data_IF_009004265872
#
_entry.id   IF_009004265872
#
_cell.length_a   1.000
_cell.length_b   1.000
_cell.length_c   1.000
_cell.angle_alpha   90.00
_cell.angle_beta   90.00
_cell.angle_gamma   90.00
#
_symmetry.space_group_name_H-M   'P 1'
#
loop_
_entity.id
_entity.type
_entity.pdbx_description
1 polymer ?
#
# COMPACT_ATOMS: atom_id res chain seq x y z
N UNK A 1 4.22 72.08 -22.66
CA UNK A 1 4.00 71.14 -23.32
C UNK A 1 4.34 70.39 -22.44
N UNK A 2 2.96 69.48 -21.52
CA UNK A 2 3.82 68.32 -20.78
C UNK A 2 3.80 66.93 -21.79
N UNK A 3 4.76 66.51 -22.02
CA UNK A 3 4.65 64.97 -22.38
C UNK A 3 4.00 63.66 -21.49
N UNK A 4 2.83 63.05 -21.84
CA UNK A 4 2.15 62.34 -21.75
C UNK A 4 2.82 60.56 -21.32
N UNK A 5 2.94 60.20 -20.17
CA UNK A 5 3.93 59.51 -20.16
C UNK A 5 3.19 58.47 -20.17
N UNK A 6 3.17 57.58 -21.05
CA UNK A 6 2.45 56.31 -21.93
C UNK A 6 2.61 55.09 -20.76
N UNK A 7 1.70 55.14 -20.05
CA UNK A 7 1.62 53.68 -19.18
C UNK A 7 1.88 52.37 -19.76
N UNK A 8 3.37 52.04 -19.57
CA UNK A 8 3.32 50.29 -20.12
C UNK A 8 2.24 49.49 -19.17
N UNK A 9 1.47 49.88 -18.75
CA UNK A 9 0.56 48.78 -17.97
C UNK A 9 -0.05 47.45 -19.08
N UNK A 10 -0.47 47.97 -20.13
CA UNK A 10 -0.96 46.56 -21.16
C UNK A 10 0.25 45.94 -20.84
N UNK A 11 1.81 46.11 -21.24
CA UNK A 11 2.90 45.34 -21.19
C UNK A 11 3.33 44.44 -20.40
N UNK A 12 3.12 44.98 -18.64
CA UNK A 12 3.03 44.18 -17.87
C UNK A 12 2.16 43.36 -17.51
N UNK A 13 0.79 43.21 -17.91
CA UNK A 13 -0.16 42.53 -17.91
C UNK A 13 0.36 41.24 -18.93
N UNK A 14 0.32 41.72 -19.96
CA UNK A 14 1.06 40.58 -20.81
C UNK A 14 2.21 40.20 -21.00
N UNK A 15 3.10 40.63 -19.82
CA UNK A 15 4.41 39.64 -19.32
C UNK A 15 3.77 39.30 -18.44
N UNK A 16 2.89 39.20 -17.53
CA UNK A 16 2.35 38.72 -15.94
C UNK A 16 1.55 37.17 -17.00
N UNK A 17 0.33 37.38 -18.03
CA UNK A 17 -0.19 35.98 -18.99
C UNK A 17 0.54 35.47 -18.89
N UNK A 18 1.44 35.84 -20.34
CA UNK A 18 2.99 34.84 -20.40
C UNK A 18 3.66 33.82 -19.34
N UNK A 19 3.96 34.06 -18.71
CA UNK A 19 4.30 33.86 -17.44
C UNK A 19 3.60 32.93 -16.41
N UNK A 20 2.64 33.49 -16.41
CA UNK A 20 1.46 32.35 -16.08
C UNK A 20 1.17 31.23 -16.64
N UNK A 21 1.21 31.49 -17.87
CA UNK A 21 0.55 30.37 -19.15
C UNK A 21 2.11 29.09 -19.19
N UNK A 22 3.32 30.12 -18.84
CA UNK A 22 4.63 29.31 -19.12
C UNK A 22 4.63 28.28 -17.88
N UNK A 23 4.22 29.19 -16.70
CA UNK A 23 4.29 28.12 -15.42
C UNK A 23 2.95 26.96 -15.21
N UNK A 24 1.64 27.32 -16.19
CA UNK A 24 0.75 26.17 -16.18
C UNK A 24 1.86 24.77 -17.37
N UNK A 25 2.35 25.18 -18.02
CA UNK A 25 2.65 24.72 -19.71
C UNK A 25 4.37 23.69 -18.91
N UNK A 26 4.27 24.59 -17.81
CA UNK A 26 5.68 23.67 -17.14
C UNK A 26 5.44 22.90 -15.88
N UNK A 27 3.82 23.06 -15.48
CA UNK A 27 3.41 22.38 -14.56
C UNK A 27 2.56 21.29 -15.31
N UNK A 28 2.37 21.32 -16.28
CA UNK A 28 1.45 20.40 -17.30
C UNK A 28 2.60 19.40 -18.17
N UNK A 29 2.78 18.05 -17.32
CA UNK A 29 3.66 16.88 -18.05
C UNK A 29 2.74 16.01 -18.67
N UNK A 30 1.75 15.85 -19.93
CA UNK A 30 1.14 14.80 -20.68
C UNK A 30 1.89 13.38 -20.47
N UNK A 31 3.80 13.61 -20.29
CA UNK A 31 4.00 12.32 -20.13
C UNK A 31 4.40 11.58 -18.58
N UNK A 32 3.92 12.26 -17.76
CA UNK A 32 3.68 11.79 -16.55
C UNK A 32 2.37 11.29 -16.31
N UNK A 33 1.18 11.99 -16.55
CA UNK A 33 0.09 11.56 -16.29
C UNK A 33 -0.53 10.06 -17.12
N UNK A 34 0.04 9.71 -18.46
CA UNK A 34 0.51 8.93 -18.62
C UNK A 34 1.15 7.38 -18.01
N UNK A 35 2.95 8.32 -18.11
CA UNK A 35 3.58 6.76 -17.11
C UNK A 35 2.27 6.72 -15.97
N UNK A 36 1.63 7.55 -15.09
CA UNK A 36 0.85 7.14 -13.61
C UNK A 36 -0.10 5.82 -14.58
N UNK A 37 -1.16 6.72 -15.42
CA UNK A 37 -2.39 5.99 -16.11
C UNK A 37 -1.62 4.57 -15.91
N UNK A 38 -0.85 4.30 -16.92
CA UNK A 38 -0.16 3.09 -17.31
C UNK A 38 0.03 2.10 -16.08
N UNK A 39 0.93 3.04 -15.15
CA UNK A 39 1.25 2.09 -13.52
C UNK A 39 -0.01 1.46 -13.51
N UNK A 40 -0.96 2.34 -13.29
CA UNK A 40 -2.33 2.16 -12.73
C UNK A 40 -2.77 0.90 -13.42
N UNK A 41 -3.12 1.51 -14.43
CA UNK A 41 -3.50 -0.19 -15.26
C UNK A 41 -3.23 -1.36 -14.97
N UNK A 42 -1.59 -0.97 -15.25
CA UNK A 42 -0.92 -2.66 -14.71
C UNK A 42 -1.03 -3.51 -13.00
N UNK A 43 -0.97 -2.02 -12.41
CA UNK A 43 -1.46 -2.89 -11.11
C UNK A 43 -2.57 -3.29 -11.10
N UNK A 44 -4.17 -2.69 -11.71
CA UNK A 44 -4.68 -3.45 -11.72
C UNK A 44 -5.23 -4.42 -12.82
N UNK A 45 -4.56 -5.09 -13.68
CA UNK A 45 -4.48 -6.23 -14.75
C UNK A 45 -4.11 -7.17 -13.48
N UNK A 46 -2.34 -6.68 -12.96
CA UNK A 46 -2.15 -7.54 -11.66
C UNK A 46 -2.94 -8.07 -10.32
N UNK A 47 -4.15 -7.22 -9.79
CA UNK A 47 -4.52 -7.45 -9.06
C UNK A 47 -5.89 -8.32 -9.71
N UNK A 48 -5.87 -9.49 -8.19
CA UNK A 48 -6.80 -10.04 -8.39
C UNK A 48 -8.03 -10.60 -7.42
N UNK A 49 -7.47 -10.04 -6.10
CA UNK A 49 -8.25 -9.82 -5.55
C UNK A 49 -9.06 -7.83 -4.93
N UNK A 50 -10.03 -8.11 -6.11
CA UNK A 50 -10.21 -6.25 -6.27
C UNK A 50 -11.29 -5.72 -5.11
N UNK A 51 -11.27 -4.85 -4.57
CA UNK A 51 -12.38 -3.91 -3.37
C UNK A 51 -13.33 -4.35 -4.02
N UNK A 52 -14.20 -4.46 -2.70
CA UNK A 52 -15.50 -4.84 -3.00
C UNK A 52 -16.16 -6.41 -3.13
N UNK A 53 -15.03 -7.31 -3.47
CA UNK A 53 -14.83 -8.96 -3.68
C UNK A 53 -14.64 -9.37 -2.04
N UNK A 54 -15.11 -10.34 -2.56
CA UNK A 54 -14.62 -11.53 -1.39
C UNK A 54 -13.59 -12.04 -1.21
N UNK A 55 -12.56 -11.71 -0.25
CA UNK A 55 -11.15 -12.09 0.33
C UNK A 55 -11.25 -13.54 -0.19
N UNK A 56 -10.18 -14.34 -1.24
CA UNK A 56 -10.04 -15.46 -1.67
C UNK A 56 -9.18 -16.03 -0.27
N UNK A 57 -9.76 -17.43 0.22
CA UNK A 57 -9.67 -17.78 1.46
C UNK A 57 -8.12 -18.73 1.39
N UNK A 58 -7.78 -18.93 2.46
CA UNK A 58 -6.27 -19.21 2.26
C UNK A 58 -5.69 -19.87 3.71
N UNK A 59 -5.19 -20.85 3.66
CA UNK A 59 -4.54 -21.21 5.31
C UNK A 59 -3.33 -20.95 5.31
N UNK A 60 -2.34 -20.22 5.87
CA UNK A 60 -0.73 -20.02 5.86
C UNK A 60 -0.37 -20.52 7.11
N UNK A 61 1.05 -21.00 7.03
CA UNK A 61 1.68 -21.73 8.06
C UNK A 61 2.83 -20.54 8.67
N UNK A 62 2.75 -20.42 9.60
CA UNK A 62 3.52 -19.28 10.29
C UNK A 62 5.33 -19.70 10.75
N UNK A 63 5.82 -18.58 10.93
CA UNK A 63 7.33 -19.39 11.09
C UNK A 63 7.33 -19.99 12.50
N UNK A 64 6.72 -19.72 13.36
CA UNK A 64 6.47 -20.45 14.36
C UNK A 64 5.84 -21.46 14.80
N UNK A 65 5.64 -22.47 13.36
CA UNK A 65 4.63 -23.32 13.08
C UNK A 65 3.05 -23.64 13.36
N UNK A 66 2.43 -22.11 13.94
CA UNK A 66 1.51 -22.24 13.75
C UNK A 66 0.30 -22.22 12.51
N UNK A 67 -0.67 -22.13 12.30
CA UNK A 67 -1.68 -22.49 11.06
C UNK A 67 -2.37 -21.23 10.99
N UNK A 68 -2.70 -20.22 10.90
CA UNK A 68 -3.97 -19.18 10.32
C UNK A 68 -4.81 -19.35 9.12
N UNK A 69 -6.00 -19.53 9.33
CA UNK A 69 -6.90 -20.01 8.01
C UNK A 69 -7.57 -18.50 8.22
N UNK A 70 -7.69 -17.63 6.91
CA UNK A 70 -8.15 -16.71 7.03
C UNK A 70 -10.20 -16.89 7.28
N UNK A 71 -11.10 -17.70 6.33
CA UNK A 71 -11.90 -18.20 7.20
C UNK A 71 -12.57 -18.13 8.57
N UNK A 72 -11.23 -18.94 9.13
CA UNK A 72 -11.50 -18.80 10.71
C UNK A 72 -11.44 -17.27 11.43
N UNK A 73 -11.28 -16.28 10.68
CA UNK A 73 -10.99 -14.84 11.29
C UNK A 73 -12.51 -14.02 10.70
N UNK A 74 -13.51 -14.42 10.19
CA UNK A 74 -15.16 -14.05 10.26
C UNK A 74 -15.41 -12.75 11.71
N UNK A 75 -15.40 -11.86 12.08
CA UNK A 75 -15.86 -11.59 12.58
C UNK A 75 -14.40 -10.31 13.06
N UNK A 76 -13.48 -10.23 12.76
CA UNK A 76 -12.22 -9.52 12.85
C UNK A 76 -12.08 -8.79 11.55
N UNK A 77 -11.07 -7.54 12.11
CA UNK A 77 -10.67 -6.92 10.93
C UNK A 77 -9.21 -7.69 10.92
N UNK A 78 -8.61 -7.58 9.07
CA UNK A 78 -7.71 -8.30 8.95
C UNK A 78 -6.77 -7.65 8.09
N UNK A 79 -5.19 -7.58 8.09
CA UNK A 79 -4.87 -6.83 7.14
C UNK A 79 -3.67 -7.84 6.78
N UNK A 80 -3.76 -8.20 5.53
CA UNK A 80 -2.85 -9.41 4.94
C UNK A 80 -1.68 -8.71 3.65
N UNK A 81 -0.52 -8.33 4.26
CA UNK A 81 0.68 -7.78 4.03
C UNK A 81 1.61 -9.18 2.57
N UNK A 82 1.73 -8.76 1.48
CA UNK A 82 2.40 -9.79 0.72
C UNK A 82 3.78 -9.05 0.96
N UNK A 83 4.77 -9.49 1.55
CA UNK A 83 6.07 -9.45 1.39
C UNK A 83 7.31 -10.23 0.99
N UNK A 84 8.91 -9.87 0.69
CA UNK A 84 9.72 -10.37 0.61
C UNK A 84 11.13 -9.63 1.44
N UNK A 85 12.14 -10.58 1.81
CA UNK A 85 13.10 -10.56 2.70
C UNK A 85 14.40 -9.59 1.54
N UNK A 86 13.79 -9.63 0.33
CA UNK A 86 15.03 -9.22 -1.00
C UNK A 86 14.16 -7.86 -1.29
N UNK A 87 13.02 -7.48 -1.25
CA UNK A 87 12.30 -5.96 -1.91
C UNK A 87 12.16 -5.29 -0.55
N UNK A 88 13.15 -3.83 -1.48
CA UNK A 88 13.62 -2.96 -0.98
C UNK A 88 12.50 -2.48 -0.17
N UNK A 89 11.17 -2.20 -0.64
CA UNK A 89 10.20 -0.70 -0.64
C UNK A 89 9.32 -1.66 0.79
N UNK A 90 9.59 -3.59 0.47
CA UNK A 90 8.73 -4.22 1.78
C UNK A 90 9.48 -3.77 2.80
N UNK A 91 10.97 -3.61 3.02
CA UNK A 91 11.67 -3.91 4.37
C UNK A 91 11.55 -2.37 4.77
N UNK A 92 11.31 -1.18 4.08
CA UNK A 92 10.91 0.12 4.38
C UNK A 92 9.93 0.10 4.72
N UNK A 93 8.77 -0.21 4.50
CA UNK A 93 7.17 -0.56 5.28
C UNK A 93 7.38 -1.30 6.40
N UNK A 94 8.21 -2.17 6.95
CA UNK A 94 8.04 -3.33 7.68
C UNK A 94 8.91 -2.78 9.06
N UNK A 95 9.34 -1.54 9.07
CA UNK A 95 10.31 -0.09 9.76
C UNK A 95 9.00 0.34 10.83
N UNK A 96 7.70 0.40 10.25
CA UNK A 96 6.97 0.70 10.79
C UNK A 96 5.63 0.00 11.53
N UNK A 97 6.01 -1.15 11.32
CA UNK A 97 4.42 -2.20 11.61
C UNK A 97 4.40 -2.45 12.72
N UNK A 98 6.04 -2.75 13.14
CA UNK A 98 5.38 -2.66 14.85
C UNK A 98 4.85 -1.40 15.59
N UNK A 99 5.42 -0.59 15.51
CA UNK A 99 4.49 0.74 16.34
C UNK A 99 3.57 1.29 15.14
N UNK A 100 3.00 1.27 14.53
CA UNK A 100 1.78 1.92 13.90
C UNK A 100 0.86 0.65 12.91
N UNK A 101 1.52 -0.09 13.31
CA UNK A 101 0.27 -1.69 12.98
C UNK A 101 0.00 -2.36 14.57
N UNK A 102 0.90 -3.35 14.93
CA UNK A 102 1.26 -4.15 16.34
C UNK A 102 0.53 -3.03 17.49
N UNK A 103 1.31 -2.52 17.83
CA UNK A 103 1.14 -1.91 18.75
C UNK A 103 -0.12 -0.86 19.21
N UNK A 104 -0.61 -0.31 17.99
CA UNK A 104 -1.74 0.61 18.19
C UNK A 104 -2.86 0.44 17.89
N UNK A 105 -3.26 -1.04 17.35
CA UNK A 105 -4.24 -1.94 17.09
C UNK A 105 -3.95 -3.24 17.96
N UNK A 106 -3.31 -3.55 19.19
CA UNK A 106 -3.28 -4.25 20.24
C UNK A 106 -4.52 -4.34 21.22
N UNK A 107 -5.41 -5.56 21.29
CA UNK A 107 -6.56 -5.68 21.83
C UNK A 107 -7.65 -5.84 21.30
N UNK A 108 -7.50 -5.02 20.07
CA UNK A 108 -8.58 -5.02 19.20
C UNK A 108 -9.17 -6.28 18.17
N UNK A 109 -10.33 -5.84 17.63
CA UNK A 109 -10.50 -7.17 16.89
C UNK A 109 -9.85 -6.70 15.29
N UNK A 110 -8.82 -7.01 15.76
CA UNK A 110 -7.52 -6.55 14.43
C UNK A 110 -7.01 -8.11 14.35
N UNK A 111 -6.22 -8.13 13.04
CA UNK A 111 -5.25 -9.28 12.79
C UNK A 111 -4.57 -8.95 11.63
N UNK A 112 -3.01 -8.87 12.28
CA UNK A 112 -2.21 -8.72 10.84
C UNK A 112 -1.74 -10.17 10.66
N UNK A 113 -1.59 -10.19 9.38
CA UNK A 113 -0.66 -11.51 8.54
C UNK A 113 -0.14 -10.96 7.28
N UNK A 114 1.39 -10.67 8.35
CA UNK A 114 2.37 -10.88 6.95
C UNK A 114 2.55 -12.16 6.56
N UNK A 115 2.79 -12.19 5.30
CA UNK A 115 3.27 -13.20 4.05
C UNK A 115 4.33 -13.09 3.34
N UNK A 116 5.24 -13.38 3.98
CA UNK A 116 6.62 -13.58 2.94
C UNK A 116 6.19 -14.55 1.57
N UNK A 117 6.63 -14.51 0.30
CA UNK A 117 5.86 -14.88 -1.04
C UNK A 117 7.47 -15.58 -1.73
N UNK A 118 7.88 -16.37 -1.70
CA UNK A 118 8.46 -17.32 -3.04
C UNK A 118 9.88 -17.38 -1.85
N UNK A 119 9.41 -17.65 -0.35
CA UNK A 119 10.78 -18.00 -0.18
C UNK A 119 11.00 -18.71 0.97
N UNK A 120 12.00 -19.42 1.16
CA UNK A 120 12.11 -20.45 2.33
C UNK A 120 11.60 -20.20 3.25
N UNK A 121 11.39 -20.94 4.75
CA UNK A 121 11.55 -20.58 6.25
C UNK A 121 12.49 -20.08 6.76
N UNK A 122 13.84 -20.80 5.97
CA UNK A 122 15.09 -20.45 6.43
C UNK A 122 15.49 -18.82 6.04
N UNK A 123 15.14 -18.32 4.92
CA UNK A 123 15.32 -17.28 4.71
C UNK A 123 14.73 -15.85 5.12
N UNK A 124 13.02 -16.72 5.95
CA UNK A 124 12.50 -15.63 6.20
C UNK A 124 12.97 -15.70 8.00
N UNK A 125 13.20 -16.88 8.44
CA UNK A 125 14.06 -16.82 9.87
C UNK A 125 15.38 -16.31 9.88
N UNK A 126 16.43 -16.29 9.41
CA UNK A 126 16.90 -15.27 9.26
C UNK A 126 17.16 -13.73 9.08
N UNK A 127 16.49 -13.22 7.91
CA UNK A 127 15.90 -12.24 8.48
C UNK A 127 15.05 -11.78 9.53
N UNK A 128 14.18 -12.04 9.96
CA UNK A 128 13.86 -12.13 11.08
C UNK A 128 14.87 -11.71 12.08
N UNK A 129 16.30 -12.31 12.70
CA UNK A 129 17.33 -12.61 13.70
C UNK A 129 18.13 -11.47 13.06
N UNK A 130 18.05 -11.22 11.97
CA UNK A 130 18.69 -10.02 11.61
C UNK A 130 18.09 -8.58 12.22
N UNK A 131 17.15 -8.41 11.65
CA UNK A 131 15.83 -7.03 12.26
C UNK A 131 16.03 -6.90 13.27
N UNK A 132 15.22 -8.52 14.23
CA UNK A 132 15.14 -7.92 15.38
C UNK A 132 13.49 -8.12 15.41
N UNK A 133 12.85 -8.00 14.16
CA UNK A 133 11.59 -7.74 13.97
C UNK A 133 10.78 -8.96 14.95
N UNK A 134 9.61 -9.10 16.06
CA UNK A 134 8.90 -9.85 16.96
C UNK A 134 7.91 -10.15 16.27
N UNK A 135 7.14 -9.34 15.83
CA UNK A 135 5.48 -9.57 14.81
C UNK A 135 5.57 -10.85 14.00
N UNK A 136 4.70 -11.63 14.32
CA UNK A 136 4.16 -13.00 12.96
C UNK A 136 4.70 -12.92 11.75
N UNK A 137 5.10 -13.95 11.35
CA UNK A 137 5.55 -13.88 9.87
C UNK A 137 4.91 -15.16 9.24
N UNK A 138 4.03 -15.30 8.29
CA UNK A 138 3.78 -16.39 7.62
C UNK A 138 4.76 -16.64 6.19
N UNK A 139 4.54 -17.93 5.66
CA UNK A 139 5.08 -18.59 5.07
C UNK A 139 4.18 -19.00 3.44
N UNK A 140 4.93 -18.21 2.56
CA UNK A 140 4.25 -18.87 1.20
C UNK A 140 5.06 -19.03 -0.36
N UNK A 141 6.22 -20.48 -0.07
CA UNK A 141 7.19 -20.76 -0.69
C UNK A 141 6.96 -20.25 -1.70
N UNK A 142 5.89 -21.25 -2.43
CA UNK A 142 5.05 -21.62 -3.72
C UNK A 142 4.71 -20.35 -4.19
N UNK A 143 4.15 -19.53 -3.61
CA UNK A 143 3.35 -18.50 -3.89
C UNK A 143 1.75 -18.68 -4.30
N UNK A 144 1.37 -19.99 -3.31
CA UNK A 144 -0.15 -20.42 -3.73
C UNK A 144 -1.19 -19.49 -3.54
N UNK A 145 -1.03 -18.82 -1.67
CA UNK A 145 -1.85 -18.08 -1.48
C UNK A 145 -1.58 -16.66 -2.26
N UNK A 146 -0.32 -16.03 -2.58
CA UNK A 146 -0.29 -14.75 -3.36
C UNK A 146 -0.80 -14.73 -4.45
N UNK A 147 -1.01 -15.44 -5.56
CA UNK A 147 -1.02 -15.88 -6.86
C UNK A 147 -2.93 -16.31 -6.69
N UNK A 148 -3.60 -16.14 -5.44
CA UNK A 148 -5.07 -15.92 -5.70
C UNK A 148 -5.04 -14.40 -5.56
N UNK A 149 -4.04 -13.38 -4.94
CA UNK A 149 -4.74 -12.09 -4.33
C UNK A 149 -4.02 -11.37 -5.91
N UNK A 150 -3.10 -11.60 -6.15
CA UNK A 150 -2.13 -10.84 -7.54
C UNK A 150 -1.30 -11.83 -8.03
N UNK A 151 -0.81 -11.33 -9.20
CA UNK A 151 0.07 -12.22 -10.08
C UNK A 151 1.80 -11.42 -9.79
N UNK A 152 1.86 -9.86 -9.50
CA UNK A 152 2.90 -9.20 -9.69
C UNK A 152 2.86 -8.15 -8.22
N UNK A 153 4.18 -7.59 -7.90
CA UNK A 153 4.61 -6.50 -7.26
C UNK A 153 4.33 -6.65 -5.50
N UNK A 154 5.21 -6.27 -5.29
CA UNK A 154 5.01 -6.43 -3.55
C UNK A 154 6.11 -5.44 -3.12
N UNK A 155 5.89 -4.26 -1.78
CA UNK A 155 4.27 -4.66 -0.60
C UNK A 155 3.38 -5.00 -1.80
N UNK A 156 2.06 -5.62 -1.12
CA UNK A 156 0.69 -5.36 -1.56
C UNK A 156 0.02 -5.76 0.18
N UNK A 157 -0.97 -4.88 0.37
CA UNK A 157 -1.31 -4.83 1.54
C UNK A 157 -3.23 -4.99 0.89
N UNK A 158 -4.26 -5.91 1.82
CA UNK A 158 -4.98 -6.39 1.20
C UNK A 158 -5.74 -6.39 3.29
N UNK A 159 -6.64 -4.87 2.71
CA UNK A 159 -7.75 -5.11 4.27
C UNK A 159 -8.88 -5.48 4.05
N UNK A 160 -9.37 -6.29 4.86
CA UNK A 160 -10.15 -7.08 4.74
C UNK A 160 -11.50 -6.87 6.59
N UNK A 161 -12.52 -6.76 5.45
CA UNK A 161 -13.74 -6.49 6.95
C UNK A 161 -13.86 -7.84 7.37
N UNK A 162 -14.95 -7.22 8.74
CA UNK A 162 -15.42 -8.47 9.41
C UNK A 162 -16.41 -9.70 8.75
N UNK A 163 -16.86 -9.10 7.51
CA UNK A 163 -17.38 -9.67 6.54
C UNK A 163 -16.74 -10.68 5.64
N UNK A 164 -15.16 -10.28 5.38
CA UNK A 164 -14.45 -10.84 4.45
C UNK A 164 -14.48 -10.34 3.35
N UNK A 165 -14.69 -9.24 3.62
CA UNK A 165 -14.48 -8.74 2.14
C UNK A 165 -13.28 -7.62 1.76
N UNK A 166 -12.44 -7.76 0.85
CA UNK A 166 -11.62 -6.85 0.43
C UNK A 166 -12.31 -4.93 0.58
N UNK A 167 -11.71 -4.47 1.34
CA UNK A 167 -12.18 -2.56 1.51
C UNK A 167 -11.45 -1.85 0.93
N UNK A 168 -9.91 -2.26 1.29
CA UNK A 168 -8.68 -1.49 0.49
C UNK A 168 -7.78 -2.56 0.14
N UNK A 169 -6.94 -1.91 -0.75
CA UNK A 169 -5.97 -2.99 -1.43
C UNK A 169 -4.72 -1.85 -2.22
N UNK A 170 -3.43 -2.02 -1.55
CA UNK A 170 -2.45 -0.98 -1.69
C UNK A 170 -1.53 -1.71 -2.38
N UNK A 171 -0.47 -0.97 -3.27
CA UNK A 171 0.68 -1.52 -3.97
C UNK A 171 1.82 -0.73 -4.03
N UNK A 172 3.26 -0.89 -3.70
CA UNK A 172 4.49 -0.79 -3.18
C UNK A 172 4.08 0.32 -1.96
N UNK A 173 5.26 0.93 -1.30
CA UNK A 173 5.13 1.59 -0.51
C UNK A 173 5.60 3.08 -0.26
N UNK A 174 4.78 3.90 -0.06
CA UNK A 174 4.63 5.33 0.30
C UNK A 174 4.45 5.90 1.67
N UNK A 175 5.16 6.62 2.06
CA UNK A 175 5.10 6.98 3.70
C UNK A 175 3.75 7.81 4.06
N UNK A 176 3.14 8.11 3.08
CA UNK A 176 1.81 9.02 2.70
C UNK A 176 0.79 8.00 2.92
N UNK A 177 0.64 7.47 1.78
CA UNK A 177 -0.51 5.87 1.36
C UNK A 177 -0.47 4.81 2.54
N UNK A 178 0.84 4.90 3.16
CA UNK A 178 1.04 3.75 4.73
C UNK A 178 0.16 4.56 5.40
N UNK A 179 0.07 5.98 5.55
CA UNK A 179 -0.82 6.34 6.91
C UNK A 179 -2.29 6.32 6.29
N UNK A 180 -2.69 6.74 4.97
CA UNK A 180 -3.97 6.60 5.04
C UNK A 180 -4.48 5.10 5.32
N UNK A 181 -3.54 3.90 5.13
CA UNK A 181 -3.79 2.72 5.41
C UNK A 181 -3.89 2.14 6.52
N UNK A 182 -3.20 3.00 7.62
CA UNK A 182 -3.17 2.74 9.00
C UNK A 182 -4.54 3.71 9.44
N UNK A 183 -5.20 4.72 8.53
CA UNK A 183 -6.28 5.34 8.76
C UNK A 183 -7.25 4.25 8.60
N UNK A 184 -7.25 3.85 7.28
CA UNK A 184 -8.14 2.91 6.86
C UNK A 184 -8.87 1.90 7.71
N UNK A 185 -7.81 1.44 8.20
CA UNK A 185 -7.84 -0.06 9.25
C UNK A 185 -8.40 0.44 10.93
N UNK A 186 -8.14 1.36 11.12
CA UNK A 186 -8.67 2.11 12.33
C UNK A 186 -10.27 2.48 12.33
N UNK A 187 -10.72 2.83 10.97
CA UNK A 187 -11.74 2.84 10.34
C UNK A 187 -12.35 1.75 10.65
N UNK A 188 -12.02 0.77 9.61
CA UNK A 188 -12.85 -0.20 9.61
C UNK A 188 -13.70 -1.27 10.90
N UNK A 189 -11.91 -0.80 11.55
CA UNK A 189 -12.17 -1.63 12.72
C UNK A 189 -13.28 -1.17 13.78
N UNK A 190 -14.03 0.60 13.47
CA UNK A 190 -15.10 1.24 14.38
C UNK A 190 -16.01 0.94 13.64
N UNK A 191 -16.39 0.50 12.21
CA UNK A 191 -17.47 0.19 11.57
C UNK A 191 -18.25 -0.92 12.50
N UNK A 192 -19.35 -1.18 12.59
CA UNK A 192 -20.17 -2.30 13.51
C UNK A 192 -21.52 -2.59 12.44
#
# INVERSE_FOLDING_TARGET
MKAKKKSNTALWIMLAAIVAICAVLLLWNPQQANAQNDEAAQIAATTRAKQGTTAPNFTVEMIDGSRITLADLRGKVVLVNFWATWCPPCREELKYVQADIIDRFKGRDFVFIPISRGETRRAVEDFRKRTGYEFPMGLDPDQSIFGRYATNYIPRNFLIDRSGRVVLATVGFDKAEFVELVKAIETTINDK
#
